data_IF_548487414095
#
_entry.id   IF_548487414095
#
_cell.length_a   1.000
_cell.length_b   1.000
_cell.length_c   1.000
_cell.angle_alpha   90.00
_cell.angle_beta   90.00
_cell.angle_gamma   90.00
#
_symmetry.space_group_name_H-M   'P 1'
#
loop_
_entity.id
_entity.type
_entity.pdbx_description
1 polymer ?
#
# COMPACT_ATOMS: atom_id res chain seq x y z
N UNK A 1 8.55 -10.09 6.69
CA UNK A 1 7.71 -8.72 7.72
C UNK A 1 7.49 -7.68 6.76
N UNK A 2 5.97 -6.94 6.55
CA UNK A 2 5.98 -5.98 5.41
C UNK A 2 6.42 -4.98 6.26
N UNK A 3 6.79 -4.58 7.32
CA UNK A 3 6.66 -3.33 7.53
C UNK A 3 8.63 -2.83 7.07
N UNK A 4 9.49 -4.00 7.05
CA UNK A 4 10.60 -4.21 6.83
C UNK A 4 11.12 -4.12 6.06
N UNK A 5 10.34 -4.40 4.72
CA UNK A 5 10.03 -4.71 3.43
C UNK A 5 9.91 -2.84 3.27
N UNK A 6 9.09 -2.18 3.52
CA UNK A 6 8.70 -0.67 3.22
C UNK A 6 10.03 0.24 3.87
N UNK A 7 10.37 -0.35 4.91
CA UNK A 7 11.90 0.38 5.00
C UNK A 7 13.17 0.38 4.18
N UNK A 8 13.07 -0.65 2.91
CA UNK A 8 14.12 -0.45 1.86
C UNK A 8 13.32 0.32 0.56
N UNK A 9 12.45 0.88 0.59
CA UNK A 9 11.21 1.04 -0.32
C UNK A 9 11.32 2.49 -0.23
N UNK A 10 11.41 3.33 -1.28
CA UNK A 10 10.88 5.30 -1.33
C UNK A 10 9.53 4.75 -1.46
N UNK A 11 9.30 4.28 0.49
CA UNK A 11 8.11 4.83 1.40
C UNK A 11 7.99 5.70 2.27
N UNK A 12 6.95 6.71 2.42
CA UNK A 12 6.91 7.28 3.69
C UNK A 12 5.93 6.69 4.23
N UNK A 13 4.43 6.20 3.63
CA UNK A 13 3.42 5.65 4.63
C UNK A 13 2.90 4.61 3.85
N UNK A 14 2.42 3.67 4.54
CA UNK A 14 1.52 2.93 4.03
C UNK A 14 0.53 2.28 4.79
N UNK A 15 -0.96 2.22 4.11
CA UNK A 15 -2.13 1.76 4.58
C UNK A 15 -2.65 0.87 4.40
N UNK A 16 -3.11 -0.21 5.18
CA UNK A 16 -4.34 -1.25 5.01
C UNK A 16 -5.57 -1.02 4.38
N UNK A 17 -6.81 -1.38 3.72
CA UNK A 17 -7.74 -0.94 3.87
C UNK A 17 -8.72 -1.79 3.29
N UNK A 18 -9.74 -1.62 3.09
CA UNK A 18 -10.59 -2.33 2.26
C UNK A 18 -11.09 -3.97 3.08
N UNK A 19 -11.06 -5.11 2.69
CA UNK A 19 -11.80 -5.77 3.27
C UNK A 19 -10.60 -6.29 4.97
N UNK A 20 -9.84 -6.44 4.71
CA UNK A 20 -8.36 -6.58 5.24
C UNK A 20 -8.64 -5.85 6.45
N UNK A 21 -8.67 -4.52 6.02
CA UNK A 21 -8.68 -3.76 7.58
C UNK A 21 -10.08 -3.30 8.20
N UNK A 22 -11.00 -4.23 7.59
CA UNK A 22 -12.24 -4.71 8.62
C UNK A 22 -11.82 -5.80 9.40
N UNK A 23 -11.38 -6.48 8.88
CA UNK A 23 -11.23 -8.10 9.28
C UNK A 23 -12.38 -8.71 8.56
N UNK A 24 -12.95 -8.70 7.11
CA UNK A 24 -13.72 -9.41 6.22
C UNK A 24 -13.04 -9.89 5.18
N UNK A 25 -11.64 -10.02 5.52
CA UNK A 25 -11.03 -11.10 4.34
C UNK A 25 -11.63 -12.21 4.16
N UNK A 26 -11.53 -13.09 3.24
CA UNK A 26 -11.75 -14.37 2.81
C UNK A 26 -10.15 -14.59 2.26
N UNK A 27 -9.93 -15.90 1.82
CA UNK A 27 -9.05 -16.92 1.71
C UNK A 27 -8.66 -16.33 -0.15
N UNK A 28 -10.02 -15.67 -1.08
CA UNK A 28 -9.86 -15.25 -1.67
C UNK A 28 -9.78 -13.48 -2.08
N UNK A 29 -9.79 -12.75 -0.73
CA UNK A 29 -9.49 -11.43 -0.86
C UNK A 29 -8.46 -11.43 -1.47
N UNK A 30 -8.12 -9.89 -2.09
CA UNK A 30 -7.43 -8.94 -2.36
C UNK A 30 -6.63 -8.19 -1.43
N UNK A 31 -4.97 -8.15 -1.68
CA UNK A 31 -5.25 -7.26 -0.29
C UNK A 31 -4.74 -6.00 -0.88
N UNK A 32 -6.10 -4.71 0.19
CA UNK A 32 -5.83 -3.55 -0.71
C UNK A 32 -4.44 -2.99 -0.26
N UNK A 33 -4.21 -2.10 -0.53
CA UNK A 33 -2.27 -1.19 0.05
C UNK A 33 -2.64 -0.04 -0.61
N UNK A 34 -2.98 0.71 0.38
CA UNK A 34 -2.69 2.29 -0.13
C UNK A 34 -1.53 2.61 0.17
N UNK A 35 -0.21 3.31 -0.60
CA UNK A 35 1.04 4.56 -0.21
C UNK A 35 1.29 5.56 -0.29
N UNK A 36 1.93 6.40 0.34
CA UNK A 36 2.46 7.26 0.07
C UNK A 36 4.05 7.50 -0.48
N UNK A 37 4.32 7.40 -1.69
CA UNK A 37 5.82 7.67 -1.78
C UNK A 37 6.68 8.58 -1.89
N UNK A 38 7.73 8.36 -1.33
CA UNK A 38 8.67 9.32 -0.74
C UNK A 38 9.79 9.79 -2.18
N UNK A 39 9.62 10.93 -2.64
CA UNK A 39 10.27 11.84 -4.23
C UNK A 39 11.00 12.51 -3.99
N UNK A 40 11.41 12.51 -2.43
CA UNK A 40 12.52 13.49 -2.69
C UNK A 40 14.15 12.94 -3.04
N UNK A 41 14.23 11.52 -2.78
CA UNK A 41 15.67 11.38 -3.29
C UNK A 41 15.55 10.68 -4.85
N UNK A 42 15.67 9.21 -4.78
CA UNK A 42 15.06 8.85 -6.18
C UNK A 42 13.83 9.35 -6.46
N UNK A 43 13.45 9.03 -8.19
CA UNK A 43 12.44 9.26 -8.60
C UNK A 43 11.56 7.80 -8.93
N UNK A 44 10.67 8.01 -8.56
CA UNK A 44 9.38 7.08 -8.15
C UNK A 44 8.74 6.35 -9.99
N UNK A 45 9.43 5.75 -10.23
CA UNK A 45 9.04 5.39 -11.79
C UNK A 45 7.58 4.43 -11.77
N UNK A 46 7.37 4.17 -13.16
CA UNK A 46 6.33 3.24 -13.74
C UNK A 46 6.81 1.45 -12.98
N UNK A 47 8.29 1.54 -13.49
CA UNK A 47 8.93 0.82 -12.90
C UNK A 47 9.04 0.09 -11.36
N UNK A 48 9.50 1.38 -10.91
CA UNK A 48 9.49 1.32 -9.13
C UNK A 48 7.92 1.09 -9.09
N UNK A 49 7.01 1.12 -9.36
CA UNK A 49 5.58 1.08 -8.97
C UNK A 49 5.33 -0.40 -9.12
N UNK A 50 6.33 -0.95 -10.13
CA UNK A 50 5.10 -2.35 -10.98
C UNK A 50 6.19 -3.18 -9.96
N UNK A 51 7.28 -2.59 -9.81
CA UNK A 51 8.29 -3.89 -8.78
C UNK A 51 7.87 -4.32 -7.07
N UNK A 52 7.49 -2.82 -6.74
CA UNK A 52 7.00 -2.65 -4.82
C UNK A 52 5.63 -3.78 -5.53
N UNK A 53 4.69 -3.67 -6.22
CA UNK A 53 3.33 -4.39 -6.32
C UNK A 53 3.57 -5.51 -6.66
N UNK A 54 4.34 -6.77 -6.93
CA UNK A 54 4.90 -7.82 -7.38
C UNK A 54 5.71 -8.10 -6.12
N UNK A 55 6.36 -7.44 -5.85
CA UNK A 55 7.12 -7.94 -4.38
C UNK A 55 5.84 -8.21 -3.55
N UNK A 56 5.27 -7.38 -3.28
CA UNK A 56 4.57 -7.24 -2.13
C UNK A 56 3.33 -8.63 -2.42
N UNK A 57 3.01 -8.91 -3.55
CA UNK A 57 2.77 -10.39 -3.97
C UNK A 57 3.11 -11.11 -3.34
N UNK A 58 4.33 -11.31 -3.86
CA UNK A 58 5.13 -12.40 -3.48
C UNK A 58 5.68 -12.20 -1.60
N UNK A 59 5.55 -11.73 -0.95
CA UNK A 59 6.08 -11.53 0.30
C UNK A 59 4.50 -11.84 0.85
N UNK A 60 3.19 -11.84 0.42
CA UNK A 60 2.40 -11.41 1.34
C UNK A 60 1.24 -13.19 0.22
N UNK A 61 2.13 -13.93 -0.46
CA UNK A 61 1.37 -14.98 -0.67
C UNK A 61 -0.13 -15.03 -1.39
N UNK A 62 -0.58 -13.57 -1.65
CA UNK A 62 -1.49 -13.64 -2.40
C UNK A 62 -1.80 -12.29 -3.08
N UNK A 63 -2.60 -12.16 -4.15
CA UNK A 63 -3.14 -10.95 -4.95
C UNK A 63 -3.13 -9.30 -4.33
N UNK A 64 -2.34 -8.54 -4.36
CA UNK A 64 -2.47 -7.02 -3.74
C UNK A 64 -3.06 -5.97 -4.86
N UNK A 65 -4.00 -5.20 -4.35
CA UNK A 65 -4.23 -3.98 -5.12
C UNK A 65 -3.74 -2.85 -4.65
N UNK A 66 -2.60 -2.38 -5.55
CA UNK A 66 -1.62 -1.19 -4.54
C UNK A 66 -1.95 -0.17 -5.35
N UNK A 67 -2.47 1.31 -4.31
CA UNK A 67 -2.85 1.99 -4.92
C UNK A 67 -1.64 3.09 -4.01
N UNK A 68 -1.66 4.16 -4.82
CA UNK A 68 -0.75 5.73 -4.63
C UNK A 68 -1.82 6.44 -4.41
N UNK A 69 -1.66 7.01 -2.41
CA UNK A 69 -1.88 7.96 -1.95
C UNK A 69 -1.95 9.53 -3.11
N UNK A 70 -2.97 9.94 -3.49
CA UNK A 70 -3.40 11.27 -4.13
C UNK A 70 -3.98 10.56 -5.52
N UNK A 71 -4.38 9.88 -5.87
CA UNK A 71 -4.52 9.21 -6.91
C UNK A 71 -5.99 8.60 -7.29
N UNK A 72 -6.44 8.32 -5.91
CA UNK A 72 -7.70 7.95 -6.02
C UNK A 72 -9.24 8.80 -6.45
N UNK A 73 -10.26 8.69 -7.06
CA UNK A 73 -10.95 9.53 -7.26
C UNK A 73 -11.77 10.08 -5.50
N UNK A 74 -12.89 11.29 -5.65
CA UNK A 74 -12.68 11.78 -4.65
C UNK A 74 -13.77 11.00 -3.23
N UNK A 75 -14.47 10.01 -4.53
CA UNK A 75 -15.34 9.16 -3.58
C UNK A 75 -15.05 7.80 -2.95
N UNK A 76 -13.67 7.49 -3.51
CA UNK A 76 -13.03 6.36 -3.01
C UNK A 76 -12.23 6.87 -1.92
N UNK A 77 -11.42 8.33 -2.12
CA UNK A 77 -10.78 9.09 -1.12
C UNK A 77 -11.70 9.11 0.84
N UNK A 78 -13.00 9.47 0.03
CA UNK A 78 -13.30 9.27 1.45
C UNK A 78 -13.79 8.01 2.27
N UNK A 79 -13.74 7.30 1.27
CA UNK A 79 -13.82 5.43 1.75
C UNK A 79 -13.13 5.08 2.07
N UNK A 80 -11.47 4.86 1.14
CA UNK A 80 -10.64 4.85 2.06
C UNK A 80 -10.16 5.33 3.41
N UNK A 81 -10.36 6.02 3.36
CA UNK A 81 -9.47 7.37 4.29
C UNK A 81 -10.35 6.72 5.92
N UNK A 82 -11.88 6.70 6.01
CA UNK A 82 -12.49 5.98 6.84
C UNK A 82 -12.36 4.70 6.83
N UNK A 83 -11.29 3.89 6.17
CA UNK A 83 -11.19 1.86 6.32
C UNK A 83 -9.86 1.69 6.55
N UNK A 84 -9.58 2.69 6.27
CA UNK A 84 -7.32 2.30 6.44
C UNK A 84 -7.36 2.35 7.95
N UNK A 85 -6.03 1.53 7.49
CA UNK A 85 -5.19 0.90 9.13
C UNK A 85 -3.74 1.55 8.74
N UNK A 86 -3.27 2.24 9.27
CA UNK A 86 -1.82 2.52 9.29
C UNK A 86 -0.74 1.30 9.77
N UNK A 87 -0.03 0.71 8.59
CA UNK A 87 0.82 -0.58 8.90
C UNK A 87 2.10 0.05 8.69
N UNK A 88 2.55 1.23 8.01
CA UNK A 88 3.93 1.56 8.19
C UNK A 88 4.30 2.97 8.06
N UNK A 89 4.95 3.81 8.59
CA UNK A 89 5.44 5.51 8.52
C UNK A 89 6.37 5.09 8.81
N UNK A 90 7.44 5.83 7.92
CA UNK A 90 8.49 6.37 8.01
C UNK A 90 9.18 7.30 9.42
N UNK A 91 10.33 6.69 10.09
CA UNK A 91 10.25 7.91 11.62
C UNK A 91 11.88 8.61 10.60
N UNK A 92 11.67 10.05 10.72
CA UNK A 92 12.63 10.74 10.23
C UNK A 92 13.63 11.11 11.35
#
# INVERSE_FOLDING_TARGET
NIRQYFTTQPVKKAWLFGSFSRGEETAESDVDILVEFDRTGKPVTLLTYARIWRELEERLGRSVDLVEEGTLKPYAVESANHDKQLIYEREN
#
